data_IF_077561168688
#
_entry.id   IF_077561168688
#
_cell.length_a   1.000
_cell.length_b   1.000
_cell.length_c   1.000
_cell.angle_alpha   90.00
_cell.angle_beta   90.00
_cell.angle_gamma   90.00
#
_symmetry.space_group_name_H-M   'P 1'
#
loop_
_entity.id
_entity.type
_entity.pdbx_description
1 polymer ?
#
# COMPACT_ATOMS: atom_id res chain seq x y z
N UNK A 1 -24.68 11.05 7.63
CA UNK A 1 -23.34 11.28 8.26
C UNK A 1 -22.58 12.29 8.60
N UNK A 2 -22.98 13.27 9.65
CA UNK A 2 -22.92 14.24 10.05
C UNK A 2 -21.87 15.14 9.80
N UNK A 3 -21.68 16.24 9.02
CA UNK A 3 -20.21 17.27 8.35
C UNK A 3 -19.20 17.46 9.31
N UNK A 4 -18.84 16.73 10.35
CA UNK A 4 -17.33 17.08 11.39
C UNK A 4 -16.55 17.73 10.04
N UNK A 5 -16.39 19.14 10.43
CA UNK A 5 -15.62 19.65 9.21
C UNK A 5 -13.79 18.94 9.64
N UNK A 6 -13.39 18.31 8.58
CA UNK A 6 -12.06 17.84 8.51
C UNK A 6 -11.59 19.16 8.06
N UNK A 7 -10.90 20.20 8.79
CA UNK A 7 -10.42 21.06 8.11
C UNK A 7 -8.96 20.73 7.68
N UNK A 8 -9.38 20.55 6.77
CA UNK A 8 -8.21 20.25 5.73
C UNK A 8 -7.47 21.49 5.31
N UNK A 9 -6.20 22.02 6.12
CA UNK A 9 -5.25 23.18 5.55
C UNK A 9 -5.30 22.92 4.15
N UNK A 10 -5.40 24.08 2.99
CA UNK A 10 -5.02 23.95 1.86
C UNK A 10 -4.15 24.77 1.92
N UNK A 11 -2.65 23.68 1.83
CA UNK A 11 -1.53 24.16 1.17
C UNK A 11 -1.66 24.64 -0.55
N UNK A 12 -1.24 25.17 -1.07
CA UNK A 12 -1.25 24.94 -2.76
C UNK A 12 0.27 25.85 -3.04
N UNK A 13 0.67 25.41 -4.23
CA UNK A 13 1.87 25.87 -4.90
C UNK A 13 1.19 25.94 -6.56
N UNK A 14 1.67 26.74 -7.05
CA UNK A 14 2.11 26.75 -8.86
C UNK A 14 3.59 26.74 -9.04
N UNK A 15 3.21 25.41 -9.85
CA UNK A 15 4.36 24.76 -10.56
C UNK A 15 4.14 24.90 -12.04
N UNK A 16 5.17 24.87 -12.93
CA UNK A 16 5.62 25.01 -14.71
C UNK A 16 5.55 23.51 -14.40
N UNK A 17 4.56 23.42 -15.34
CA UNK A 17 4.85 21.59 -16.20
C UNK A 17 5.92 21.82 -17.04
N UNK A 18 6.36 21.10 -17.13
CA UNK A 18 7.62 21.02 -18.49
C UNK A 18 7.26 20.46 -19.58
N UNK A 19 8.00 20.25 -20.89
CA UNK A 19 7.92 19.80 -21.84
C UNK A 19 7.05 18.89 -22.13
N UNK A 20 7.66 18.07 -21.04
CA UNK A 20 7.19 16.22 -20.73
C UNK A 20 6.38 15.84 -20.30
N UNK A 21 5.24 17.26 -19.55
CA UNK A 21 4.18 17.15 -19.41
C UNK A 21 4.70 16.83 -17.16
N UNK A 22 5.42 17.12 -16.96
CA UNK A 22 5.90 16.67 -15.45
C UNK A 22 5.91 17.59 -14.85
N UNK A 23 5.85 17.59 -13.43
CA UNK A 23 5.53 18.62 -12.11
C UNK A 23 6.42 17.44 -10.91
N UNK A 24 7.18 19.08 -10.45
CA UNK A 24 7.92 18.34 -9.31
C UNK A 24 7.39 18.78 -7.91
N UNK A 25 6.96 17.54 -6.99
CA UNK A 25 6.02 17.75 -5.85
C UNK A 25 7.01 18.46 -4.63
N UNK A 26 6.61 19.30 -4.25
CA UNK A 26 7.49 19.56 -2.75
C UNK A 26 7.68 18.80 -1.84
N UNK A 27 9.40 19.18 -1.98
CA UNK A 27 10.35 17.92 -0.74
C UNK A 27 9.28 17.70 0.71
N UNK A 28 8.93 19.18 1.26
CA UNK A 28 7.76 18.86 2.51
C UNK A 28 6.79 18.49 2.24
N UNK A 29 5.87 17.99 1.18
CA UNK A 29 4.98 17.27 0.83
C UNK A 29 4.82 16.28 0.60
N UNK A 30 6.36 15.54 0.20
CA UNK A 30 6.47 14.09 -0.22
C UNK A 30 7.69 13.56 0.91
N UNK A 31 7.45 14.45 2.34
CA UNK A 31 8.51 13.63 3.28
C UNK A 31 7.69 13.14 3.85
N UNK A 32 8.33 11.69 3.86
CA UNK A 32 7.69 10.53 4.16
C UNK A 32 6.90 9.52 3.65
N UNK A 33 6.80 9.45 2.06
CA UNK A 33 6.73 8.81 1.24
C UNK A 33 7.41 7.65 1.13
N UNK A 34 6.79 6.35 1.51
CA UNK A 34 7.79 5.42 1.71
C UNK A 34 7.76 4.55 0.29
N UNK A 35 7.56 5.29 -1.24
CA UNK A 35 7.12 4.48 -2.24
C UNK A 35 7.87 6.38 -2.95
N UNK A 36 8.13 5.97 -4.40
CA UNK A 36 8.73 6.85 -5.68
C UNK A 36 7.04 6.67 -6.39
N UNK A 37 6.56 5.83 -5.72
CA UNK A 37 4.92 5.51 -6.86
C UNK A 37 3.72 6.65 -6.76
N UNK A 38 2.98 6.87 -7.35
CA UNK A 38 1.84 8.04 -7.00
C UNK A 38 0.46 7.12 -7.75
N UNK A 39 -0.72 7.24 -7.15
CA UNK A 39 -2.02 6.89 -7.97
C UNK A 39 -2.41 8.04 -8.48
N UNK A 40 -2.48 8.18 -9.78
CA UNK A 40 -3.11 9.44 -10.18
C UNK A 40 -4.72 9.20 -10.41
N UNK A 41 -5.52 10.19 -10.31
CA UNK A 41 -6.70 10.07 -10.25
C UNK A 41 -7.45 11.52 -11.09
N UNK A 42 -8.24 11.06 -12.52
CA UNK A 42 -8.50 12.26 -12.61
C UNK A 42 -10.34 11.97 -12.29
N UNK A 43 -10.00 13.24 -11.72
CA UNK A 43 -11.79 13.92 -11.38
C UNK A 43 -12.25 14.96 -12.12
N UNK A 44 -12.68 14.82 -12.91
CA UNK A 44 -12.92 16.03 -13.92
C UNK A 44 -12.30 16.92 -14.25
N UNK A 45 -12.02 17.91 -13.60
CA UNK A 45 -10.74 19.41 -14.25
C UNK A 45 -9.79 18.98 -13.25
N UNK A 46 -10.07 18.13 -12.10
CA UNK A 46 -8.76 17.87 -10.61
C UNK A 46 -7.93 16.64 -11.20
N UNK A 47 -7.18 16.54 -10.97
CA UNK A 47 -6.17 15.69 -11.07
C UNK A 47 -5.60 15.48 -9.41
N UNK A 48 -5.81 14.19 -8.70
CA UNK A 48 -5.53 13.87 -7.37
C UNK A 48 -4.13 13.09 -7.84
N UNK A 49 -3.24 13.37 -6.63
CA UNK A 49 -2.39 12.45 -6.89
C UNK A 49 -1.93 11.88 -5.03
N UNK A 50 -2.07 11.23 -5.23
CA UNK A 50 -2.14 9.37 -4.37
C UNK A 50 -1.03 9.01 -4.02
N UNK A 51 -0.13 8.71 -2.81
CA UNK A 51 1.21 8.26 -2.65
C UNK A 51 0.52 6.92 -2.30
N UNK A 52 1.60 6.00 -2.92
CA UNK A 52 1.09 4.38 -2.94
C UNK A 52 2.10 3.47 -1.88
N UNK A 53 1.70 3.36 -0.91
CA UNK A 53 2.16 2.57 0.36
C UNK A 53 2.42 1.18 -0.61
N UNK A 54 3.95 1.19 -0.06
CA UNK A 54 4.56 -0.12 -0.50
C UNK A 54 3.99 -1.40 0.15
N UNK A 55 3.27 -2.21 -0.49
CA UNK A 55 2.84 -3.36 0.16
C UNK A 55 3.77 -4.43 0.20
N UNK A 56 4.18 -5.01 1.33
CA UNK A 56 5.26 -5.76 1.79
C UNK A 56 4.69 -7.28 1.07
N UNK A 57 5.66 -8.19 0.63
CA UNK A 57 5.03 -9.12 -0.03
C UNK A 57 4.43 -10.22 0.49
N UNK A 58 4.62 -10.46 2.10
CA UNK A 58 3.71 -11.10 2.88
C UNK A 58 2.68 -10.85 3.16
N UNK A 59 2.12 -9.03 3.15
CA UNK A 59 0.66 -8.82 2.49
C UNK A 59 -0.33 -9.67 1.15
N UNK A 60 0.69 -10.12 0.58
CA UNK A 60 0.38 -10.59 -0.85
C UNK A 60 -0.11 -12.11 -0.66
N UNK A 61 0.11 -12.69 0.42
CA UNK A 61 0.28 -13.83 0.54
C UNK A 61 -0.72 -14.14 1.58
N UNK A 62 -1.61 -15.46 1.26
CA UNK A 62 -2.51 -16.15 2.45
C UNK A 62 -1.71 -16.70 3.38
N UNK A 63 -1.17 -15.94 4.41
CA UNK A 63 -0.99 -16.94 5.54
C UNK A 63 -1.25 -17.99 6.36
N UNK A 64 -0.83 -19.18 6.07
CA UNK A 64 -1.34 -20.19 6.54
C UNK A 64 -0.64 -20.37 8.07
N UNK A 65 -1.23 -21.07 8.75
CA UNK A 65 -1.23 -21.36 10.35
C UNK A 65 -0.82 -22.82 10.00
N UNK A 66 0.47 -23.24 10.77
CA UNK A 66 0.64 -24.14 11.41
C UNK A 66 1.01 -24.05 12.37
N UNK A 67 0.83 -25.69 13.34
CA UNK A 67 1.25 -26.27 14.50
C UNK A 67 2.59 -25.87 14.69
N UNK A 68 2.96 -25.27 15.97
CA UNK A 68 4.03 -25.05 16.44
C UNK A 68 5.40 -26.22 16.67
N UNK A 69 4.57 -27.51 16.73
CA UNK A 69 5.13 -29.09 16.77
C UNK A 69 5.49 -29.57 15.22
N UNK A 70 5.70 -28.75 14.47
CA UNK A 70 5.95 -29.15 13.15
C UNK A 70 7.18 -28.81 12.58
N UNK A 71 8.37 -29.93 12.24
CA UNK A 71 9.49 -29.52 11.43
C UNK A 71 9.63 -29.51 9.89
N UNK A 72 9.91 -28.14 9.94
CA UNK A 72 9.86 -28.02 8.26
C UNK A 72 11.19 -28.67 7.37
N UNK A 73 11.80 -29.73 7.90
CA UNK A 73 12.79 -30.30 7.23
C UNK A 73 12.36 -31.76 6.74
N UNK A 74 11.00 -31.77 7.46
CA UNK A 74 10.30 -32.97 6.91
C UNK A 74 9.07 -32.66 6.30
N UNK A 75 9.45 -33.08 4.93
CA UNK A 75 8.11 -33.19 3.93
C UNK A 75 6.65 -33.84 4.16
N UNK A 76 7.22 -34.59 4.81
CA UNK A 76 5.85 -35.39 5.15
C UNK A 76 5.06 -35.18 6.11
N UNK A 77 5.78 -34.65 7.39
CA UNK A 77 5.22 -34.15 8.63
C UNK A 77 4.63 -32.58 8.23
N UNK A 78 5.18 -32.08 6.99
CA UNK A 78 4.61 -30.65 7.10
C UNK A 78 3.19 -31.27 6.12
N UNK A 79 3.27 -32.48 5.18
CA UNK A 79 1.83 -32.36 4.53
C UNK A 79 0.94 -33.28 5.71
N UNK A 80 1.39 -33.68 6.18
CA UNK A 80 0.42 -34.14 7.84
C UNK A 80 -0.54 -32.95 7.99
N UNK A 81 0.52 -32.25 8.67
CA UNK A 81 0.13 -31.10 9.97
C UNK A 81 -1.20 -30.00 8.71
N UNK A 82 -0.48 -29.97 7.14
CA UNK A 82 -1.41 -28.86 6.77
C UNK A 82 -2.87 -29.32 6.26
N UNK A 83 -2.83 -30.98 6.05
CA UNK A 83 -4.10 -31.60 5.77
C UNK A 83 -5.25 -31.82 7.08
N UNK A 84 -4.18 -31.48 8.23
CA UNK A 84 -4.60 -31.59 9.46
C UNK A 84 -5.10 -30.14 9.98
N UNK A 85 -4.47 -28.94 9.55
CA UNK A 85 -5.34 -27.80 9.33
C UNK A 85 -6.65 -27.07 8.87
N UNK A 86 -6.37 -27.62 7.35
CA UNK A 86 -7.84 -27.56 6.70
C UNK A 86 -8.73 -28.65 6.86
N UNK A 87 -8.73 -29.43 8.19
CA UNK A 87 -10.49 -29.97 8.62
C UNK A 87 -10.77 -29.20 9.36
N UNK A 88 -10.46 -28.30 10.01
CA UNK A 88 -10.99 -27.16 11.29
C UNK A 88 -11.58 -26.01 10.90
#
# INVERSE_FOLDING_TARGET
MTLVELRKMVEGVVKKVDPQGRISIPIEWRRGWKSDRVFLKKCGDVIEVIPIEPLPPSNLFDSIKIGDEVDFTDPHSLKRAFMESRRR
#
